data_IF_783553851259
#
_entry.id   IF_783553851259
#
_cell.length_a   1.000
_cell.length_b   1.000
_cell.length_c   1.000
_cell.angle_alpha   90.00
_cell.angle_beta   90.00
_cell.angle_gamma   90.00
#
_symmetry.space_group_name_H-M   'P 1'
#
loop_
_entity.id
_entity.type
_entity.pdbx_description
1 polymer ?
#
# COMPACT_ATOMS: atom_id res chain seq x y z
N UNK A 1 10.90 -29.77 44.12
CA UNK A 1 10.51 -31.13 44.82
C UNK A 1 8.70 -30.69 44.70
N UNK A 2 7.98 -31.85 44.84
CA UNK A 2 6.65 -32.30 44.45
C UNK A 2 5.75 -31.35 45.39
N UNK A 3 5.08 -30.43 44.78
CA UNK A 3 4.55 -29.46 45.81
C UNK A 3 3.61 -30.26 46.99
N UNK A 4 3.41 -30.14 48.37
CA UNK A 4 2.69 -30.85 49.03
C UNK A 4 1.63 -30.65 49.35
N UNK A 5 0.85 -29.59 48.85
CA UNK A 5 -0.58 -28.80 49.08
C UNK A 5 -1.41 -29.81 48.13
N UNK A 6 -0.65 -29.67 46.69
CA UNK A 6 -1.69 -30.90 45.69
C UNK A 6 -1.15 -31.81 45.55
N UNK A 7 0.20 -32.40 46.45
CA UNK A 7 0.88 -33.46 46.05
C UNK A 7 0.94 -33.84 44.27
N UNK A 8 1.43 -32.52 43.82
CA UNK A 8 1.98 -33.09 42.17
C UNK A 8 0.80 -32.94 41.45
N UNK A 9 -0.03 -32.27 41.95
CA UNK A 9 -1.35 -32.30 40.77
C UNK A 9 -1.46 -30.96 40.21
N UNK A 10 -0.89 -29.81 40.80
CA UNK A 10 -1.03 -28.29 40.38
C UNK A 10 -2.42 -27.55 40.31
N UNK A 11 -3.64 -28.48 40.74
CA UNK A 11 -4.79 -27.87 41.57
C UNK A 11 -5.62 -28.27 42.53
N UNK A 12 -6.69 -27.71 43.14
CA UNK A 12 -6.99 -27.86 44.47
C UNK A 12 -8.07 -27.66 44.27
N UNK A 13 -8.89 -28.74 44.94
CA UNK A 13 -10.50 -29.14 45.27
C UNK A 13 -11.27 -28.19 46.46
N UNK A 14 -12.12 -27.40 45.98
CA UNK A 14 -12.67 -27.24 47.05
C UNK A 14 -14.50 -27.50 46.65
N UNK A 15 -14.62 -28.12 48.16
CA UNK A 15 -15.91 -28.73 47.70
C UNK A 15 -17.14 -27.60 48.52
N UNK A 16 -18.10 -26.64 47.47
CA UNK A 16 -18.84 -25.80 48.04
C UNK A 16 -20.15 -26.62 48.26
N UNK A 17 -20.75 -26.58 49.20
CA UNK A 17 -22.24 -26.46 49.60
C UNK A 17 -22.87 -25.69 48.82
N UNK A 18 -24.24 -26.60 48.00
CA UNK A 18 -24.89 -25.19 47.86
C UNK A 18 -26.36 -25.30 48.21
N UNK A 19 -26.55 -26.52 48.52
CA UNK A 19 -27.95 -27.29 49.25
C UNK A 19 -27.82 -28.32 49.84
N UNK A 20 -29.05 -28.73 50.58
CA UNK A 20 -29.30 -30.45 51.16
C UNK A 20 -28.92 -31.41 50.01
N UNK A 21 -27.67 -31.93 50.21
CA UNK A 21 -27.47 -33.16 49.54
C UNK A 21 -26.79 -32.53 48.08
N UNK A 22 -26.71 -31.35 47.87
CA UNK A 22 -25.86 -31.20 46.56
C UNK A 22 -24.26 -30.27 47.31
N UNK A 23 -23.51 -30.54 46.42
CA UNK A 23 -22.25 -30.62 46.70
C UNK A 23 -21.54 -30.53 45.58
N UNK A 24 -20.93 -28.79 45.14
CA UNK A 24 -20.31 -28.71 43.73
C UNK A 24 -18.70 -28.86 43.77
N UNK A 25 -18.27 -29.88 43.73
CA UNK A 25 -16.21 -29.92 43.29
C UNK A 25 -15.85 -28.40 42.68
N UNK A 26 -15.54 -27.44 43.28
CA UNK A 26 -14.47 -26.40 42.26
C UNK A 26 -13.49 -26.43 42.55
N UNK A 27 -12.83 -26.46 41.01
CA UNK A 27 -11.23 -27.00 40.80
C UNK A 27 -10.79 -25.70 40.31
N UNK A 28 -9.65 -25.61 41.32
CA UNK A 28 -9.22 -23.47 41.13
C UNK A 28 -7.10 -24.77 40.78
N UNK A 29 -6.60 -23.56 40.47
CA UNK A 29 -5.08 -23.77 40.46
C UNK A 29 -4.40 -23.46 41.90
N UNK A 30 -3.39 -24.78 42.13
CA UNK A 30 -3.20 -24.99 43.31
C UNK A 30 -2.39 -23.52 43.94
N UNK A 31 -2.82 -22.85 45.18
CA UNK A 31 -2.29 -21.62 45.21
C UNK A 31 -0.68 -21.64 45.85
N UNK A 32 -0.26 -22.64 46.67
CA UNK A 32 1.21 -23.04 46.89
C UNK A 32 1.99 -22.61 45.69
N UNK A 33 1.32 -23.72 44.98
CA UNK A 33 2.55 -23.85 43.24
C UNK A 33 2.05 -23.50 42.65
N UNK A 34 0.83 -22.79 42.00
CA UNK A 34 0.27 -21.75 40.83
C UNK A 34 0.69 -22.72 39.81
N UNK A 35 -0.13 -23.72 39.90
CA UNK A 35 -0.24 -24.79 38.48
C UNK A 35 1.02 -25.84 38.49
N UNK A 36 2.13 -25.07 38.81
CA UNK A 36 3.70 -25.59 38.60
C UNK A 36 3.93 -26.92 38.80
N UNK A 37 2.66 -27.72 39.61
CA UNK A 37 3.28 -29.15 40.30
C UNK A 37 4.18 -29.24 41.93
N UNK A 38 5.48 -28.75 41.10
CA UNK A 38 6.44 -28.49 42.06
C UNK A 38 6.63 -26.93 42.70
N UNK A 39 7.48 -27.40 43.78
CA UNK A 39 8.07 -25.71 44.59
C UNK A 39 9.47 -25.91 44.50
N UNK A 40 9.96 -24.93 44.31
CA UNK A 40 11.45 -24.73 44.20
C UNK A 40 12.05 -23.86 45.69
N UNK A 41 12.61 -24.55 45.85
CA UNK A 41 13.30 -24.06 47.37
C UNK A 41 14.01 -22.40 47.24
N UNK A 42 13.97 -21.32 47.88
CA UNK A 42 14.25 -20.05 47.15
C UNK A 42 15.50 -20.05 47.17
N UNK A 43 16.87 -21.28 47.87
CA UNK A 43 18.23 -21.05 48.02
C UNK A 43 18.40 -22.03 46.40
N UNK A 44 17.47 -22.71 46.31
CA UNK A 44 17.95 -23.43 44.65
C UNK A 44 17.32 -22.50 43.62
N UNK A 45 16.70 -21.47 43.84
CA UNK A 45 16.24 -21.16 42.71
C UNK A 45 17.06 -20.25 42.06
N UNK A 46 16.51 -20.61 40.50
CA UNK A 46 17.55 -19.78 39.57
C UNK A 46 17.65 -18.04 39.44
N UNK A 47 18.69 -17.67 39.80
CA UNK A 47 18.92 -16.17 40.06
C UNK A 47 18.66 -14.94 38.47
N UNK A 48 18.73 -15.88 37.64
CA UNK A 48 18.52 -15.63 36.23
C UNK A 48 16.78 -15.49 35.90
N UNK A 49 16.23 -16.74 35.78
CA UNK A 49 14.75 -16.62 35.42
C UNK A 49 13.60 -16.40 36.70
N UNK A 50 14.22 -16.35 37.94
CA UNK A 50 13.65 -16.53 39.44
C UNK A 50 12.58 -17.26 39.39
N UNK A 51 13.09 -19.09 38.92
CA UNK A 51 11.95 -19.77 38.77
C UNK A 51 10.58 -19.64 38.06
N UNK A 52 10.58 -18.58 36.87
CA UNK A 52 9.91 -19.04 35.59
C UNK A 52 10.20 -19.80 34.24
N UNK A 53 11.88 -20.51 34.61
CA UNK A 53 12.08 -21.55 33.53
C UNK A 53 12.47 -20.49 32.28
N UNK A 54 11.74 -19.17 31.72
CA UNK A 54 12.59 -18.29 30.87
C UNK A 54 12.88 -17.12 31.13
N UNK A 55 13.96 -16.62 30.17
CA UNK A 55 14.37 -15.36 30.38
C UNK A 55 14.05 -14.46 29.01
N UNK A 56 14.10 -12.80 29.44
CA UNK A 56 14.10 -12.14 28.24
C UNK A 56 15.38 -11.97 27.28
N UNK A 57 15.67 -12.43 26.26
CA UNK A 57 16.98 -12.11 25.81
C UNK A 57 16.79 -10.80 24.53
N UNK A 58 17.90 -10.15 23.86
CA UNK A 58 17.56 -9.42 22.83
C UNK A 58 18.93 -10.42 21.67
N UNK A 59 18.29 -10.83 20.99
CA UNK A 59 19.01 -11.15 19.76
C UNK A 59 19.08 -10.60 18.56
N UNK A 60 20.13 -10.07 17.93
CA UNK A 60 20.10 -9.26 16.55
C UNK A 60 19.97 -10.66 15.76
N UNK A 61 18.96 -10.83 14.41
CA UNK A 61 18.73 -11.15 13.50
C UNK A 61 19.13 -10.68 12.53
N UNK A 62 20.51 -10.74 11.53
CA UNK A 62 20.62 -10.61 10.02
C UNK A 62 19.77 -11.03 9.08
N UNK A 63 18.87 -10.39 8.67
CA UNK A 63 17.80 -10.91 7.77
C UNK A 63 18.99 -10.65 5.77
N UNK A 64 18.60 -11.26 4.69
CA UNK A 64 19.40 -11.03 4.01
C UNK A 64 18.63 -10.86 2.84
N UNK A 65 18.64 -9.12 2.28
CA UNK A 65 17.85 -9.08 1.22
C UNK A 65 17.90 -9.19 0.14
N UNK A 66 17.63 -10.86 -0.96
CA UNK A 66 18.27 -10.72 -1.93
C UNK A 66 17.66 -9.68 -2.63
N UNK A 67 18.45 -8.94 -4.08
CA UNK A 67 18.15 -8.76 -4.88
C UNK A 67 16.77 -9.05 -5.87
N UNK A 68 15.69 -8.10 -5.76
CA UNK A 68 14.54 -8.47 -6.90
C UNK A 68 13.35 -9.20 -6.11
N UNK A 69 13.50 -9.23 -4.81
CA UNK A 69 12.86 -9.66 -3.65
C UNK A 69 11.09 -8.71 -4.08
N UNK A 70 10.35 -8.96 -3.87
CA UNK A 70 9.20 -8.50 -3.96
C UNK A 70 8.38 -7.83 -3.05
N UNK A 71 7.52 -7.18 -2.97
CA UNK A 71 6.80 -6.67 -1.80
C UNK A 71 5.74 -7.67 -1.26
N UNK A 72 5.54 -7.66 -0.05
CA UNK A 72 5.36 -9.29 0.75
C UNK A 72 5.52 -10.13 1.09
N UNK A 73 6.83 -10.18 0.06
CA UNK A 73 7.97 -11.95 0.34
C UNK A 73 7.95 -11.69 1.58
N UNK A 74 7.99 -12.92 2.09
CA UNK A 74 8.34 -13.50 3.10
C UNK A 74 9.43 -14.41 3.56
N UNK A 75 10.70 -14.06 4.68
CA UNK A 75 11.74 -15.05 4.92
C UNK A 75 11.50 -15.26 6.65
N UNK A 76 11.58 -16.53 6.38
CA UNK A 76 11.57 -17.76 7.68
C UNK A 76 12.59 -17.96 8.69
N UNK A 77 12.28 -17.46 9.80
CA UNK A 77 13.38 -18.18 11.16
C UNK A 77 12.77 -19.01 11.53
N UNK A 78 13.37 -20.41 11.64
CA UNK A 78 12.46 -21.17 12.27
C UNK A 78 13.25 -21.19 13.52
N UNK A 79 11.99 -21.54 14.56
CA UNK A 79 12.60 -21.48 15.97
C UNK A 79 13.00 -20.39 16.96
N UNK A 80 12.64 -19.41 15.93
CA UNK A 80 13.45 -18.01 16.58
C UNK A 80 12.06 -16.94 17.07
N UNK A 81 10.97 -17.50 17.24
CA UNK A 81 9.99 -17.20 17.95
C UNK A 81 10.05 -17.52 19.58
N UNK A 82 9.20 -17.17 20.38
CA UNK A 82 9.04 -17.13 21.62
C UNK A 82 9.38 -18.79 22.47
N UNK A 83 9.91 -18.58 23.32
CA UNK A 83 9.95 -20.22 23.98
C UNK A 83 9.31 -20.29 25.18
N UNK A 84 8.74 -21.27 25.45
CA UNK A 84 7.87 -22.04 26.54
C UNK A 84 8.52 -23.24 27.05
N UNK A 85 8.70 -23.14 28.39
CA UNK A 85 9.15 -24.83 28.78
C UNK A 85 8.22 -25.81 28.55
N UNK A 86 8.88 -26.93 27.75
CA UNK A 86 8.06 -27.89 27.36
C UNK A 86 7.25 -27.83 25.97
N UNK A 87 7.65 -26.79 25.12
CA UNK A 87 6.93 -26.55 23.79
C UNK A 87 8.12 -26.25 22.67
N UNK A 88 8.11 -26.70 21.84
CA UNK A 88 9.26 -25.70 20.06
C UNK A 88 8.73 -24.79 20.51
N UNK A 89 10.13 -23.81 20.01
CA UNK A 89 9.83 -22.03 19.38
C UNK A 89 9.00 -22.63 18.26
N UNK A 90 8.40 -21.33 18.15
CA UNK A 90 7.76 -20.79 17.00
C UNK A 90 8.76 -20.26 15.87
N UNK A 91 8.18 -19.83 14.97
CA UNK A 91 9.03 -18.88 13.80
C UNK A 91 8.64 -17.57 14.21
N UNK A 92 10.00 -17.09 13.41
CA UNK A 92 10.06 -15.48 13.10
C UNK A 92 9.84 -15.62 11.91
N UNK A 93 8.72 -14.54 11.29
CA UNK A 93 8.31 -14.59 9.90
C UNK A 93 8.77 -13.00 9.86
N UNK A 94 9.60 -12.92 9.07
CA UNK A 94 9.61 -11.33 8.68
C UNK A 94 9.38 -11.13 6.87
N UNK A 95 7.94 -10.15 6.81
CA UNK A 95 7.73 -9.81 5.58
C UNK A 95 8.32 -8.33 5.34
N UNK A 96 8.59 -8.32 3.78
CA UNK A 96 9.34 -7.26 3.03
C UNK A 96 7.84 -6.47 2.81
N UNK A 97 8.37 -4.90 3.05
CA UNK A 97 7.16 -4.02 2.59
C UNK A 97 8.13 -3.09 1.69
N UNK A 98 7.26 -2.50 0.77
CA UNK A 98 8.46 -2.07 -0.86
C UNK A 98 7.73 -0.07 -0.10
N UNK A 99 8.83 0.33 0.13
CA UNK A 99 8.99 2.07 0.75
C UNK A 99 8.69 2.56 -1.08
N UNK A 100 7.54 3.58 -1.00
CA UNK A 100 7.23 4.28 -2.10
C UNK A 100 8.25 5.23 -2.46
N UNK A 101 8.73 5.09 -3.74
CA UNK A 101 9.65 5.87 -4.16
C UNK A 101 9.31 7.26 -4.73
N UNK A 102 9.59 8.19 -4.29
CA UNK A 102 9.32 9.84 -5.55
C UNK A 102 9.31 9.99 -7.06
N UNK A 103 10.13 8.98 -7.40
CA UNK A 103 10.26 9.57 -8.87
C UNK A 103 10.33 7.69 -9.29
N UNK A 104 9.84 6.60 -8.64
CA UNK A 104 9.98 5.30 -9.47
C UNK A 104 8.74 4.88 -8.86
N UNK A 105 7.95 3.90 -9.87
CA UNK A 105 6.83 3.38 -9.15
C UNK A 105 7.17 2.04 -9.76
N UNK A 106 7.00 0.61 -8.82
CA UNK A 106 7.47 -0.66 -8.78
C UNK A 106 6.48 -1.42 -9.50
N UNK A 107 6.34 -1.92 -10.65
CA UNK A 107 5.60 -2.98 -11.29
C UNK A 107 5.64 -4.09 -11.70
N UNK A 108 6.00 -5.18 -10.68
CA UNK A 108 6.35 -6.51 -10.75
C UNK A 108 7.90 -6.13 -11.03
N UNK A 109 8.51 -6.65 -11.71
CA UNK A 109 10.12 -6.53 -12.27
C UNK A 109 10.05 -4.92 -13.47
N UNK A 110 9.32 -4.62 -13.80
CA UNK A 110 9.42 -3.57 -14.76
C UNK A 110 9.20 -1.92 -13.49
N UNK A 111 9.80 -0.79 -13.68
CA UNK A 111 9.99 0.14 -13.52
C UNK A 111 8.76 1.11 -14.02
N UNK A 112 8.17 1.78 -13.38
CA UNK A 112 7.80 3.16 -13.92
C UNK A 112 7.72 4.37 -13.70
N UNK A 113 8.60 5.46 -14.59
CA UNK A 113 8.83 6.71 -14.69
C UNK A 113 8.33 7.34 -15.02
N UNK A 114 7.47 8.49 -14.56
CA UNK A 114 6.60 9.85 -15.01
C UNK A 114 7.59 10.86 -15.69
N UNK A 115 7.96 11.08 -16.89
CA UNK A 115 8.91 12.03 -17.62
C UNK A 115 7.77 13.35 -18.09
N UNK A 116 8.06 13.99 -17.23
CA UNK A 116 7.03 15.72 -17.85
C UNK A 116 7.41 16.35 -18.86
N UNK A 117 7.47 16.93 -20.11
CA UNK A 117 7.54 17.09 -21.02
C UNK A 117 6.85 18.52 -20.91
N UNK A 118 7.11 19.42 -21.89
CA UNK A 118 6.76 20.58 -22.55
C UNK A 118 6.36 20.27 -23.68
N UNK A 119 4.88 20.90 -24.01
CA UNK A 119 4.68 20.61 -25.42
C UNK A 119 5.60 20.82 -26.66
N UNK A 120 6.33 21.70 -26.66
CA UNK A 120 7.25 21.92 -27.78
C UNK A 120 8.35 20.83 -27.85
N UNK A 121 8.60 20.06 -26.43
CA UNK A 121 9.54 19.35 -26.22
C UNK A 121 8.66 17.69 -27.26
N UNK A 122 7.52 17.87 -26.82
CA UNK A 122 6.58 16.50 -27.12
C UNK A 122 6.40 17.04 -28.62
N UNK A 123 6.41 18.12 -29.59
CA UNK A 123 6.46 18.08 -30.59
C UNK A 123 7.56 18.37 -31.54
N UNK A 124 8.90 18.87 -31.03
CA UNK A 124 10.23 18.85 -31.12
C UNK A 124 11.01 18.35 -31.55
N UNK A 125 10.76 17.30 -30.28
CA UNK A 125 11.98 16.64 -29.50
C UNK A 125 12.58 16.97 -28.05
N UNK A 126 13.40 16.05 -27.94
CA UNK A 126 14.13 16.28 -26.33
C UNK A 126 15.29 15.26 -26.20
N UNK A 127 15.54 16.27 -25.34
CA UNK A 127 17.01 15.54 -24.83
C UNK A 127 17.14 15.52 -22.79
N UNK A 128 16.67 14.30 -22.05
CA UNK A 128 16.45 14.27 -20.76
C UNK A 128 17.27 13.38 -20.42
N UNK A 129 18.24 13.39 -19.43
CA UNK A 129 18.95 12.68 -18.03
C UNK A 129 17.82 11.89 -17.07
N UNK A 130 17.91 10.67 -16.83
CA UNK A 130 17.42 9.94 -16.00
C UNK A 130 18.49 9.29 -15.06
N UNK A 131 18.38 9.56 -14.26
CA UNK A 131 19.02 8.89 -13.11
C UNK A 131 18.40 7.56 -12.40
N UNK A 132 19.33 6.31 -12.43
CA UNK A 132 18.83 5.05 -12.62
C UNK A 132 18.79 4.91 -10.69
N UNK A 133 18.06 3.39 -10.32
CA UNK A 133 18.36 3.30 -8.92
C UNK A 133 19.71 2.96 -8.48
N UNK A 134 20.65 2.57 -9.49
CA UNK A 134 21.99 2.28 -9.47
C UNK A 134 22.81 3.43 -9.63
N UNK A 135 21.89 4.74 -9.44
CA UNK A 135 23.52 5.88 -9.55
C UNK A 135 23.45 5.73 -11.01
N UNK A 136 22.95 4.66 -12.06
CA UNK A 136 23.52 5.59 -13.56
C UNK A 136 23.15 6.26 -14.41
N UNK A 137 23.61 7.37 -14.92
CA UNK A 137 22.84 8.08 -15.73
C UNK A 137 22.92 7.83 -17.04
N UNK A 138 21.26 7.71 -17.28
CA UNK A 138 20.80 7.36 -18.84
C UNK A 138 20.12 8.57 -19.51
N UNK A 139 20.94 9.04 -21.01
CA UNK A 139 20.31 9.99 -21.83
C UNK A 139 19.32 9.56 -22.91
N UNK A 140 18.22 9.55 -22.69
CA UNK A 140 17.06 9.57 -23.70
C UNK A 140 17.08 10.59 -24.62
N UNK A 141 16.72 10.81 -25.87
CA UNK A 141 16.74 11.74 -27.06
C UNK A 141 15.78 11.12 -27.48
N UNK A 142 14.77 12.18 -27.96
CA UNK A 142 13.86 12.01 -29.31
C UNK A 142 14.02 13.08 -30.62
N UNK A 143 14.87 12.76 -31.11
CA UNK A 143 15.01 13.69 -32.44
C UNK A 143 14.01 14.45 -33.29
N UNK A 144 13.80 14.97 -33.34
CA UNK A 144 12.61 15.42 -34.42
C UNK A 144 13.43 15.63 -36.05
N UNK A 145 12.68 14.22 -36.94
CA UNK A 145 13.64 14.36 -38.06
C UNK A 145 14.73 13.97 -38.54
N UNK A 146 14.93 13.28 -37.21
CA UNK A 146 16.19 12.30 -37.63
C UNK A 146 16.97 11.09 -36.89
N UNK A 147 16.05 10.04 -37.79
CA UNK A 147 16.60 8.77 -37.33
C UNK A 147 18.00 8.59 -37.44
N UNK A 148 18.29 7.21 -36.90
CA UNK A 148 20.03 7.05 -36.07
C UNK A 148 20.54 6.72 -34.63
N UNK A 149 20.94 6.23 -33.93
CA UNK A 149 20.98 4.38 -33.67
C UNK A 149 20.85 4.29 -32.69
N UNK A 150 20.24 3.68 -31.79
CA UNK A 150 20.76 1.55 -31.45
C UNK A 150 19.47 1.00 -30.77
N UNK A 151 19.03 -0.28 -31.12
CA UNK A 151 17.81 -0.73 -30.74
C UNK A 151 16.49 0.15 -31.42
N UNK A 152 16.29 -0.93 -32.86
CA UNK A 152 14.81 -1.03 -33.34
C UNK A 152 14.01 0.08 -32.78
N UNK A 153 13.27 0.72 -33.58
CA UNK A 153 12.05 1.04 -34.04
C UNK A 153 11.80 2.66 -32.96
N UNK A 154 12.41 3.77 -33.25
CA UNK A 154 11.80 5.11 -33.52
C UNK A 154 11.25 5.38 -34.58
N UNK A 155 10.03 5.85 -35.20
CA UNK A 155 9.95 6.67 -36.38
C UNK A 155 10.16 7.65 -36.53
N UNK A 156 10.72 8.09 -38.06
CA UNK A 156 10.93 9.47 -37.99
C UNK A 156 9.55 10.69 -38.06
N UNK A 157 9.15 11.36 -36.47
CA UNK A 157 8.15 12.45 -36.41
C UNK A 157 7.37 12.04 -35.63
N UNK A 158 7.53 10.77 -34.47
CA UNK A 158 6.43 10.59 -33.25
C UNK A 158 6.36 12.07 -32.30
N UNK A 159 4.98 12.53 -32.24
CA UNK A 159 4.47 13.26 -31.19
C UNK A 159 4.16 12.35 -30.17
N UNK A 160 4.74 12.79 -29.24
CA UNK A 160 3.96 11.99 -27.84
C UNK A 160 2.94 12.41 -27.30
N UNK A 161 2.16 11.44 -26.81
CA UNK A 161 0.08 12.02 -26.07
C UNK A 161 0.26 11.53 -24.27
N UNK A 162 -0.26 12.27 -23.26
CA UNK A 162 -0.41 11.95 -21.98
C UNK A 162 -0.83 10.47 -21.97
N UNK A 163 -1.32 9.48 -22.80
CA UNK A 163 -1.48 8.00 -22.93
C UNK A 163 0.25 7.61 -23.47
N UNK A 164 0.84 7.62 -23.95
CA UNK A 164 2.27 7.43 -24.59
C UNK A 164 2.92 6.49 -23.35
N UNK A 165 3.22 5.41 -23.66
CA UNK A 165 4.73 4.34 -22.92
C UNK A 165 5.70 3.76 -24.01
N UNK A 166 6.93 4.10 -23.43
CA UNK A 166 7.81 3.59 -24.02
C UNK A 166 8.66 3.00 -23.40
N UNK A 167 9.40 2.00 -23.42
CA UNK A 167 9.98 0.86 -22.45
C UNK A 167 11.49 1.13 -22.89
N UNK A 168 12.82 1.49 -21.78
CA UNK A 168 14.26 1.25 -22.16
C UNK A 168 13.98 -0.48 -21.31
N UNK A 169 14.95 -1.43 -22.54
CA UNK A 169 15.04 -3.01 -22.05
C UNK A 169 15.94 -2.83 -21.36
N UNK A 170 16.32 -3.63 -20.07
CA UNK A 170 16.83 -4.21 -18.74
C UNK A 170 17.42 -2.84 -17.89
N UNK A 171 16.80 -2.09 -17.84
CA UNK A 171 16.81 -1.08 -17.03
C UNK A 171 15.49 -0.93 -15.90
N UNK A 172 14.79 -2.31 -15.73
CA UNK A 172 14.12 -2.00 -14.83
C UNK A 172 14.61 -3.07 -13.37
N UNK A 173 13.63 -4.18 -12.47
CA UNK A 173 14.42 -4.27 -11.23
C UNK A 173 14.79 -5.77 -11.71
N UNK A 174 15.38 -6.36 -11.33
CA UNK A 174 16.68 -7.60 -10.97
C UNK A 174 15.07 -8.57 -10.76
N UNK A 175 15.03 -9.14 -11.97
CA UNK A 175 14.10 -10.58 -10.99
C UNK A 175 14.98 -11.65 -10.04
N UNK A 176 13.66 -11.98 -8.61
CA UNK A 176 14.45 -12.79 -7.59
C UNK A 176 14.65 -13.86 -8.39
N UNK A 177 15.85 -14.75 -7.48
CA UNK A 177 16.80 -15.64 -8.08
C UNK A 177 17.50 -15.73 -9.11
N UNK A 178 17.63 -14.79 -10.03
CA UNK A 178 18.16 -14.25 -11.39
C UNK A 178 18.68 -13.09 -11.73
N UNK A 179 19.48 -12.54 -10.45
CA UNK A 179 19.45 -10.62 -11.13
C UNK A 179 20.71 -10.30 -11.94
N UNK A 180 20.85 -10.91 -12.81
CA UNK A 180 21.22 -10.74 -14.03
C UNK A 180 20.22 -10.07 -15.43
N UNK A 181 18.93 -11.09 -14.89
CA UNK A 181 17.74 -10.72 -15.50
C UNK A 181 16.94 -9.69 -15.17
N UNK A 182 17.17 -8.02 -15.39
CA UNK A 182 16.31 -7.07 -15.33
C UNK A 182 15.27 -7.25 -16.34
N UNK A 183 14.00 -6.32 -15.45
CA UNK A 183 12.79 -5.97 -16.31
C UNK A 183 13.03 -5.09 -17.19
N UNK A 184 12.09 -4.15 -17.53
CA UNK A 184 12.37 -2.58 -18.07
C UNK A 184 11.79 -1.36 -17.13
N UNK A 185 12.13 -0.60 -17.65
CA UNK A 185 11.99 0.99 -17.59
C UNK A 185 11.00 1.20 -18.18
N UNK A 186 9.46 1.48 -18.17
CA UNK A 186 8.72 2.03 -18.60
C UNK A 186 8.64 3.37 -18.24
N UNK A 187 8.45 3.98 -19.26
CA UNK A 187 8.63 5.78 -19.40
C UNK A 187 7.52 6.12 -19.50
N UNK A 188 6.74 6.90 -19.15
CA UNK A 188 5.40 7.50 -18.82
C UNK A 188 5.16 8.89 -19.22
N UNK A 189 5.15 9.07 -20.35
CA UNK A 189 5.28 10.98 -21.07
C UNK A 189 3.80 11.46 -20.35
N UNK A 190 3.92 12.71 -19.57
CA UNK A 190 2.92 13.62 -19.24
C UNK A 190 3.41 14.84 -20.01
N UNK A 191 2.35 15.47 -20.79
CA UNK A 191 2.89 16.89 -21.23
C UNK A 191 1.85 18.17 -20.54
N UNK A 192 2.67 18.99 -20.15
CA UNK A 192 2.31 19.75 -19.90
C UNK A 192 1.79 20.99 -20.72
N UNK A 193 0.87 21.00 -21.05
CA UNK A 193 0.27 22.45 -21.74
C UNK A 193 0.78 23.72 -21.48
N UNK A 194 0.63 24.61 -22.23
CA UNK A 194 0.82 26.05 -21.29
C UNK A 194 -0.68 26.53 -21.28
N UNK A 195 -0.21 27.70 -20.22
CA UNK A 195 -1.44 28.06 -19.38
C UNK A 195 -2.68 28.88 -20.86
N UNK A 196 -3.61 29.21 -20.44
CA UNK A 196 -4.50 29.90 -21.12
C UNK A 196 -3.69 31.11 -21.78
N UNK A 197 -4.23 31.86 -22.96
CA UNK A 197 -3.91 32.94 -22.90
C UNK A 197 -2.43 33.14 -22.79
N UNK A 198 -1.55 31.90 -23.31
CA UNK A 198 0.03 31.84 -23.76
C UNK A 198 0.88 32.32 -25.04
N UNK A 199 0.02 32.91 -25.90
CA UNK A 199 -0.14 33.35 -27.06
C UNK A 199 -0.99 34.50 -27.43
N UNK A 200 -0.48 36.07 -28.15
CA UNK A 200 -1.48 36.43 -28.78
C UNK A 200 -1.78 35.72 -29.85
N UNK A 201 -3.19 36.66 -30.17
CA UNK A 201 -4.03 35.91 -31.49
C UNK A 201 -3.38 36.17 -32.88
N UNK A 202 -2.75 37.00 -33.13
CA UNK A 202 -1.92 36.74 -34.68
C UNK A 202 -0.72 35.68 -34.17
N UNK A 203 -0.22 34.88 -33.57
CA UNK A 203 0.61 34.24 -33.33
C UNK A 203 -0.15 32.47 -33.55
N UNK A 204 -1.56 32.90 -32.73
CA UNK A 204 -2.05 31.55 -32.58
C UNK A 204 -2.95 31.30 -34.06
N UNK A 205 -3.11 32.27 -35.13
CA UNK A 205 -3.33 32.02 -36.40
C UNK A 205 -1.90 31.27 -37.14
N UNK A 206 -0.51 31.77 -36.74
CA UNK A 206 0.56 31.35 -37.17
C UNK A 206 0.37 29.86 -36.97
N UNK A 207 0.18 29.34 -35.97
CA UNK A 207 0.36 28.10 -35.50
C UNK A 207 -0.46 27.10 -35.75
N UNK A 208 -1.83 27.55 -35.79
CA UNK A 208 -3.14 26.76 -36.86
C UNK A 208 -2.37 26.52 -37.90
N UNK A 209 -1.91 27.28 -38.84
CA UNK A 209 -1.10 26.97 -39.83
C UNK A 209 -0.10 25.94 -40.33
N UNK A 210 0.99 25.93 -39.11
CA UNK A 210 2.01 25.22 -38.91
C UNK A 210 1.07 23.43 -38.31
N UNK A 211 0.15 23.64 -37.66
CA UNK A 211 -0.14 22.38 -37.39
C UNK A 211 -1.34 21.53 -38.17
N UNK A 212 -1.53 19.89 -37.97
CA UNK A 212 -2.15 19.28 -38.89
C UNK A 212 -3.96 20.33 -38.99
N UNK A 213 -4.23 19.84 -40.25
CA UNK A 213 -6.02 20.56 -40.50
C UNK A 213 -6.96 19.02 -39.41
N UNK A 214 -7.85 20.66 -38.75
CA UNK A 214 -9.01 19.19 -38.05
C UNK A 214 -9.44 18.58 -38.93
N UNK A 215 -10.22 17.09 -37.82
CA UNK A 215 -10.24 15.92 -39.04
C UNK A 215 -11.89 16.38 -39.95
N UNK A 216 -12.40 16.88 -39.41
CA UNK A 216 -14.00 17.40 -39.97
C UNK A 216 -14.56 18.62 -39.91
N UNK A 217 -14.56 19.88 -40.53
CA UNK A 217 -15.96 20.90 -40.13
C UNK A 217 -16.80 20.36 -40.39
N UNK A 218 -17.71 19.35 -39.17
CA UNK A 218 -19.15 19.41 -39.38
C UNK A 218 -19.89 20.51 -40.04
N UNK A 219 -20.81 20.29 -41.11
CA UNK A 219 -21.66 21.34 -41.18
C UNK A 219 -22.26 21.72 -40.11
N UNK A 220 -22.33 22.65 -39.46
CA UNK A 220 -23.19 22.92 -38.61
C UNK A 220 -24.68 23.38 -39.14
N UNK A 221 -25.50 22.54 -38.14
CA UNK A 221 -27.03 22.82 -38.62
C UNK A 221 -27.28 24.58 -38.47
N UNK A 222 -28.47 24.85 -39.04
CA UNK A 222 -29.11 26.53 -39.24
C UNK A 222 -29.88 26.54 -38.20
N UNK A 223 -30.46 25.26 -37.41
CA UNK A 223 -30.81 25.11 -36.24
C UNK A 223 -30.02 24.99 -35.32
N UNK A 224 -28.76 24.83 -34.86
CA UNK A 224 -28.31 24.66 -33.93
C UNK A 224 -28.03 26.06 -32.88
N UNK A 225 -28.27 25.74 -31.45
CA UNK A 225 -27.82 26.79 -30.37
C UNK A 225 -26.23 26.44 -30.14
N UNK A 226 -25.91 27.63 -30.54
CA UNK A 226 -24.42 28.23 -29.88
C UNK A 226 -24.45 27.98 -27.87
N UNK A 227 -23.99 26.92 -27.58
CA UNK A 227 -23.91 26.65 -25.85
C UNK A 227 -22.02 26.87 -25.74
N UNK A 228 -21.95 27.52 -24.40
CA UNK A 228 -20.88 27.82 -23.99
C UNK A 228 -20.50 26.75 -23.02
N UNK A 229 -19.20 25.81 -23.38
CA UNK A 229 -18.57 24.91 -22.29
C UNK A 229 -17.95 25.45 -21.05
N UNK A 230 -18.68 25.28 -20.23
CA UNK A 230 -18.16 25.64 -18.63
C UNK A 230 -17.13 24.78 -18.16
N UNK A 231 -16.18 25.49 -16.79
CA UNK A 231 -15.39 24.08 -16.42
C UNK A 231 -16.11 23.47 -15.52
N UNK A 232 -16.37 21.85 -15.75
CA UNK A 232 -16.77 21.41 -15.18
C UNK A 232 -15.79 20.25 -13.81
N UNK A 233 -16.12 20.16 -12.41
CA UNK A 233 -15.23 19.49 -11.78
C UNK A 233 -16.17 18.36 -10.98
N UNK A 234 -15.76 17.29 -11.53
CA UNK A 234 -16.63 15.89 -10.89
C UNK A 234 -16.57 15.84 -10.03
N UNK A 235 -15.71 16.39 -8.76
CA UNK A 235 -15.41 15.81 -7.39
C UNK A 235 -16.61 16.69 -6.70
N UNK A 236 -16.05 18.22 -7.22
CA UNK A 236 -17.51 18.88 -6.47
C UNK A 236 -18.92 18.69 -7.02
N UNK A 237 -19.44 18.56 -8.49
CA UNK A 237 -20.84 17.71 -8.14
C UNK A 237 -21.41 16.87 -7.94
N UNK A 238 -20.22 16.00 -7.16
CA UNK A 238 -20.76 14.37 -6.82
C UNK A 238 -20.82 14.34 -5.59
N UNK A 239 -20.29 15.38 -4.56
CA UNK A 239 -20.67 15.75 -3.47
C UNK A 239 -21.79 16.58 -3.13
N UNK A 240 -21.91 17.66 -4.20
CA UNK A 240 -23.02 18.05 -3.99
C UNK A 240 -24.59 17.40 -4.17
N UNK A 241 -24.54 16.19 -4.92
CA UNK A 241 -25.14 15.39 -5.42
C UNK A 241 -25.76 14.50 -3.92
N UNK A 242 -24.80 14.02 -3.29
CA UNK A 242 -24.89 13.15 -2.05
C UNK A 242 -25.50 13.85 -0.74
N UNK A 243 -24.76 15.19 -1.53
CA UNK A 243 -26.01 16.01 0.73
C UNK A 243 -26.71 16.18 -0.34
N UNK A 244 -27.25 16.93 -1.46
CA UNK A 244 -28.85 16.70 -1.94
C UNK A 244 -29.44 15.21 -1.57
N UNK A 245 -29.56 13.95 -1.89
CA UNK A 245 -29.82 12.61 -1.82
C UNK A 245 -30.00 12.67 -0.06
N UNK A 246 -28.91 12.99 0.93
CA UNK A 246 -29.18 13.26 2.14
C UNK A 246 -29.98 14.61 2.82
N UNK A 247 -30.66 15.46 1.97
CA UNK A 247 -31.40 16.25 1.85
C UNK A 247 -33.17 15.86 1.99
N UNK A 248 -33.33 14.80 1.11
CA UNK A 248 -34.48 14.52 1.08
C UNK A 248 -34.92 13.04 1.85
N UNK A 249 -33.70 12.16 2.67
CA UNK A 249 -34.20 11.27 3.62
C UNK A 249 -34.18 11.55 4.97
N UNK A 250 -34.57 12.59 5.13
CA UNK A 250 -34.98 13.55 7.00
C UNK A 250 -36.16 13.75 7.00
N UNK A 251 -37.39 13.35 5.69
CA UNK A 251 -39.06 14.33 5.93
C UNK A 251 -39.45 12.43 5.33
N UNK A 252 -39.12 11.61 6.33
CA UNK A 252 -40.72 10.67 6.47
C UNK A 252 -40.33 10.33 7.96
N UNK A 253 -40.90 10.83 8.88
CA UNK A 253 -40.09 9.73 10.24
C UNK A 253 -41.24 10.32 11.33
N UNK A 254 -42.12 11.25 10.98
CA UNK A 254 -43.19 11.16 12.41
C UNK A 254 -44.84 11.18 11.98
N UNK A 255 -45.27 10.01 12.10
CA UNK A 255 -46.44 9.98 13.56
C UNK A 255 -47.04 8.37 13.32
N UNK A 256 -46.64 7.67 14.26
CA UNK A 256 -48.04 6.89 15.26
C UNK A 256 -47.45 5.65 16.14
N UNK A 257 -47.28 5.56 17.34
CA UNK A 257 -46.66 5.16 18.60
C UNK A 257 -46.93 5.40 19.45
N UNK A 258 -47.99 6.40 20.45
CA UNK A 258 -47.74 6.59 21.90
C UNK A 258 -46.87 6.96 22.95
N UNK A 259 -47.54 7.78 24.16
CA UNK A 259 -46.78 8.11 25.23
C UNK A 259 -46.75 7.09 25.95
N UNK A 260 -45.20 6.74 26.96
CA UNK A 260 -45.36 5.60 28.19
C UNK A 260 -45.20 6.31 28.78
N UNK A 261 -45.89 6.49 30.04
CA UNK A 261 -46.09 7.39 31.58
C UNK A 261 -44.83 6.66 32.10
N UNK A 262 -44.90 7.59 33.04
CA UNK A 262 -43.86 7.90 34.22
C UNK A 262 -44.59 7.65 35.37
N UNK A 263 -44.58 6.82 36.03
CA UNK A 263 -44.65 6.98 37.48
C UNK A 263 -43.85 7.09 38.64
N UNK A 264 -43.77 8.14 39.28
CA UNK A 264 -43.13 8.65 40.27
C UNK A 264 -43.21 7.68 41.58
N UNK A 265 -42.62 7.28 42.45
CA UNK A 265 -42.96 6.75 43.59
C UNK A 265 -42.02 8.46 44.65
N UNK A 266 -43.47 8.34 45.34
CA UNK A 266 -43.75 9.38 46.38
C UNK A 266 -42.71 10.79 46.68
#
# INVERSE_FOLDING_TARGET
MPCRVCRGTGIQTHIRQLDIGFVQQIQSTCSACRGEKEIIDPKDCCKKCEGRKVVRETKVIEVPIDKGMSDGQTIRFSGEGDREPGLEPGDLIVSLDEQQHSRFIRRRTDLIYTLVLSLSEALCGFQRVIHTLDDRTLVIHSRPGKCLLLLRIILVGEVFTNKDYRAIESEGMPRYKNPFEKGRLIVKFDIAFPKNDFLPKAQLETLRKLLPAPASIEDIPEDAEAVDLHAFDPEHDQNQYDRRAEAYEDDDGAESGNPRVQCASS
#
